data_IF_302354361278
#
_entry.id   IF_302354361278
#
_cell.length_a   1.000
_cell.length_b   1.000
_cell.length_c   1.000
_cell.angle_alpha   90.00
_cell.angle_beta   90.00
_cell.angle_gamma   90.00
#
_symmetry.space_group_name_H-M   'P 1'
#
loop_
_entity.id
_entity.type
_entity.pdbx_description
1 polymer ?
#
# COMPACT_ATOMS: atom_id res chain seq x y z
N UNK A 1 -15.28 -9.60 -6.61
CA UNK A 1 -15.41 -8.41 -6.24
C UNK A 1 -14.30 -7.86 -6.56
N UNK A 2 -14.90 -6.58 -7.29
CA UNK A 2 -13.68 -5.91 -8.59
C UNK A 2 -13.94 -4.33 -7.98
N UNK A 3 -13.46 -3.82 -6.52
CA UNK A 3 -13.80 -2.88 -6.13
C UNK A 3 -13.31 -1.27 -7.08
N UNK A 4 -14.52 -0.44 -7.68
CA UNK A 4 -14.71 0.69 -8.35
C UNK A 4 -13.97 1.52 -8.36
N UNK A 5 -13.00 2.52 -8.90
CA UNK A 5 -12.42 3.60 -9.05
C UNK A 5 -12.71 4.42 -7.88
N UNK A 6 -13.72 4.63 -8.06
CA UNK A 6 -14.27 5.89 -6.81
C UNK A 6 -13.96 5.12 -5.31
N UNK A 7 -14.28 3.98 -5.00
CA UNK A 7 -14.76 3.34 -3.98
C UNK A 7 -12.92 3.30 -3.18
N UNK A 8 -11.92 3.19 -4.61
CA UNK A 8 -10.73 2.88 -3.61
C UNK A 8 -10.19 4.51 -3.54
N UNK A 9 -10.52 5.67 -4.07
CA UNK A 9 -10.50 6.71 -3.55
C UNK A 9 -11.03 7.20 -2.14
N UNK A 10 -12.44 6.87 -1.71
CA UNK A 10 -13.00 6.87 -1.17
C UNK A 10 -12.00 6.12 0.26
N UNK A 11 -11.74 4.68 0.02
CA UNK A 11 -10.93 4.01 0.69
C UNK A 11 -9.57 5.08 1.29
N UNK A 12 -8.75 5.08 -0.07
CA UNK A 12 -7.34 6.18 0.49
C UNK A 12 -7.66 7.60 0.88
N UNK A 13 -9.05 7.71 1.00
CA UNK A 13 -8.81 9.59 1.05
C UNK A 13 -9.54 9.13 3.38
N UNK A 14 -10.02 8.35 3.56
CA UNK A 14 -10.37 7.74 5.10
C UNK A 14 -9.27 7.90 5.64
N UNK A 15 -9.14 8.60 6.53
CA UNK A 15 -7.97 9.47 7.22
C UNK A 15 -8.00 8.52 8.78
N UNK A 16 -9.12 7.78 9.15
CA UNK A 16 -9.53 7.28 10.58
C UNK A 16 -8.64 6.14 10.74
N UNK A 17 -7.80 5.43 10.16
CA UNK A 17 -6.96 4.71 10.36
C UNK A 17 -5.74 4.87 8.74
N UNK A 18 -4.62 4.45 9.37
CA UNK A 18 -3.70 4.23 8.23
C UNK A 18 -3.49 3.17 7.49
N UNK A 19 -3.89 1.82 8.48
CA UNK A 19 -4.12 0.31 8.04
C UNK A 19 -5.29 0.25 7.03
N UNK A 20 -5.90 0.64 6.68
CA UNK A 20 -6.90 1.27 5.94
C UNK A 20 -6.05 1.57 4.40
N UNK A 21 -5.54 3.13 4.35
CA UNK A 21 -5.33 3.34 3.55
C UNK A 21 -3.73 2.18 2.98
N UNK A 22 -3.05 1.68 3.66
CA UNK A 22 -1.77 0.83 3.28
C UNK A 22 -2.40 -0.04 2.82
N UNK A 23 -3.65 -0.54 3.41
CA UNK A 23 -4.07 -1.72 2.44
C UNK A 23 -4.83 -1.30 0.92
N UNK A 24 -5.04 -0.35 1.09
CA UNK A 24 -5.69 0.12 -0.58
C UNK A 24 -4.50 0.40 -1.35
N UNK A 25 -3.28 0.90 -0.90
CA UNK A 25 -2.14 1.23 -1.82
C UNK A 25 -1.56 -0.30 -2.34
N UNK A 26 -1.96 -1.10 -1.39
CA UNK A 26 -1.26 -2.69 -1.77
C UNK A 26 -2.18 -3.47 -2.61
N UNK A 27 -3.40 -3.21 -2.66
CA UNK A 27 -4.57 -3.28 -3.82
C UNK A 27 -4.20 -2.73 -5.37
N UNK A 28 -3.76 -1.57 -5.13
CA UNK A 28 -3.78 -0.76 -6.12
C UNK A 28 -2.32 -1.49 -6.64
N UNK A 29 -1.41 -1.74 -6.26
CA UNK A 29 0.02 -2.21 -6.74
C UNK A 29 -0.29 -3.64 -7.67
N UNK A 30 -1.60 -4.73 -6.87
CA UNK A 30 -1.57 -5.70 -7.61
C UNK A 30 -2.68 -5.67 -8.81
N UNK A 31 -3.58 -4.71 -8.08
CA UNK A 31 -4.94 -4.94 -9.57
C UNK A 31 -5.22 -3.41 -10.44
N UNK A 32 -4.09 -2.35 -10.06
CA UNK A 32 -4.00 -1.30 -10.43
C UNK A 32 -2.71 -1.63 -12.14
N UNK A 33 -3.49 -0.59 -13.24
CA UNK A 33 -2.32 -0.86 -14.54
C UNK A 33 -1.38 0.28 -14.06
N UNK A 34 -0.14 -0.52 -14.14
CA UNK A 34 1.65 0.98 -13.80
C UNK A 34 1.07 1.79 -14.75
N UNK A 35 0.69 2.24 -15.06
CA UNK A 35 0.60 3.74 -16.01
C UNK A 35 0.23 4.42 -15.75
N UNK A 36 -0.91 3.77 -15.12
CA UNK A 36 -2.03 4.75 -13.70
C UNK A 36 -1.35 4.96 -12.42
N UNK A 37 -0.90 3.91 -11.99
CA UNK A 37 -0.25 3.73 -10.61
C UNK A 37 0.05 4.88 -10.18
N UNK A 38 1.25 5.75 -10.88
CA UNK A 38 1.78 6.75 -10.45
C UNK A 38 1.05 7.95 -9.89
N UNK A 39 0.29 8.30 -10.48
CA UNK A 39 -0.84 9.50 -10.25
C UNK A 39 -1.50 9.00 -8.87
N UNK A 40 -1.94 7.45 -8.36
CA UNK A 40 -2.19 7.41 -7.25
C UNK A 40 -1.50 7.78 -6.04
N UNK A 41 0.02 7.37 -6.11
CA UNK A 41 1.05 7.52 -5.42
C UNK A 41 1.90 8.77 -5.09
N UNK A 42 1.49 9.47 -6.38
CA UNK A 42 2.01 10.70 -5.94
C UNK A 42 1.87 11.76 -4.74
N UNK A 43 0.26 11.95 -4.89
CA UNK A 43 0.12 12.66 -3.45
C UNK A 43 0.12 12.27 -2.23
N UNK A 44 0.81 10.99 -2.04
CA UNK A 44 0.73 10.06 -0.72
C UNK A 44 2.91 9.85 -0.67
N UNK A 45 3.58 10.18 -1.42
CA UNK A 45 5.02 10.00 -1.12
C UNK A 45 5.50 10.42 -0.74
N UNK A 46 4.73 12.20 -0.48
CA UNK A 46 5.17 13.42 0.56
C UNK A 46 4.54 12.86 2.31
N UNK A 47 3.58 11.47 2.42
CA UNK A 47 3.09 11.78 3.68
C UNK A 47 3.70 11.31 4.80
N UNK A 48 3.98 11.85 5.46
CA UNK A 48 4.78 11.67 6.81
C UNK A 48 3.78 11.14 7.61
N UNK A 49 2.82 10.75 7.57
CA UNK A 49 1.88 9.81 8.71
C UNK A 49 2.17 8.49 9.00
N UNK A 50 3.15 8.75 10.08
CA UNK A 50 3.78 7.44 10.99
C UNK A 50 2.69 6.49 11.07
N UNK A 51 3.32 4.76 10.54
CA UNK A 51 2.61 3.64 10.80
C UNK A 51 3.08 2.58 11.39
N UNK A 52 2.89 1.98 11.75
CA UNK A 52 3.47 0.06 11.64
C UNK A 52 2.65 -0.95 10.58
N UNK A 53 3.53 -0.98 9.87
CA UNK A 53 3.28 -2.52 8.91
C UNK A 53 3.03 -3.41 9.14
N UNK A 54 3.44 -4.06 10.55
CA UNK A 54 3.14 -5.22 10.96
C UNK A 54 3.52 -5.55 12.62
N UNK A 55 3.74 -6.65 12.70
CA UNK A 55 3.95 -6.91 14.54
C UNK A 55 5.32 -6.14 14.55
N UNK A 56 6.23 -6.11 14.08
CA UNK A 56 7.65 -5.93 14.54
C UNK A 56 8.13 -4.82 14.90
N UNK A 57 6.54 -3.75 15.17
CA UNK A 57 6.54 -2.42 15.83
C UNK A 57 7.84 -1.07 15.21
N UNK A 58 8.36 -1.91 13.93
CA UNK A 58 8.61 -0.99 12.59
C UNK A 58 8.07 -0.31 12.54
N UNK A 59 8.08 1.22 12.93
CA UNK A 59 7.27 2.63 12.28
C UNK A 59 7.52 2.71 11.26
N UNK A 60 7.62 3.00 10.17
CA UNK A 60 7.46 3.52 9.00
C UNK A 60 6.77 4.81 8.19
N UNK A 61 7.08 5.95 7.45
CA UNK A 61 5.84 6.81 6.96
C UNK A 61 5.19 5.97 5.89
N UNK A 62 3.82 6.67 5.92
CA UNK A 62 3.19 6.43 4.61
C UNK A 62 3.78 6.69 3.30
N UNK A 63 4.78 7.67 3.13
CA UNK A 63 5.44 7.92 1.91
C UNK A 63 6.96 7.05 2.01
N UNK A 64 7.01 6.43 2.78
CA UNK A 64 8.25 6.15 2.72
C UNK A 64 7.31 4.19 2.72
N UNK A 65 6.56 3.65 2.71
CA UNK A 65 5.58 2.66 2.36
C UNK A 65 5.29 2.62 1.21
N UNK A 66 4.11 3.71 1.06
CA UNK A 66 3.89 4.09 -0.89
C UNK A 66 5.49 3.99 -1.83
N UNK A 67 6.39 4.41 -1.49
CA UNK A 67 7.34 4.24 -2.48
C UNK A 67 8.20 2.89 -2.33
N UNK A 68 8.48 2.07 -0.90
CA UNK A 68 8.92 0.67 -1.10
C UNK A 68 7.44 -0.14 -1.73
N UNK A 69 6.58 0.26 -1.77
CA UNK A 69 5.43 -0.52 -2.82
C UNK A 69 5.75 -0.31 -4.45
N UNK A 70 5.80 0.76 -4.56
CA UNK A 70 6.81 1.43 -5.88
C UNK A 70 7.82 0.82 -6.64
N UNK A 71 8.62 0.55 -5.50
CA UNK A 71 10.05 0.77 -5.97
C UNK A 71 9.97 -1.25 -5.67
N UNK A 72 9.54 -1.92 -5.53
CA UNK A 72 8.95 -3.23 -4.91
C UNK A 72 10.03 -3.54 -4.01
N UNK A 73 10.52 -3.11 -2.91
CA UNK A 73 11.18 -3.43 -1.91
C UNK A 73 10.22 -3.81 -1.12
N UNK A 74 9.54 -3.49 -0.73
CA UNK A 74 8.91 -4.44 0.09
C UNK A 74 9.00 -6.09 0.25
N UNK A 75 9.42 -6.65 -1.09
CA UNK A 75 9.69 -8.10 -0.83
C UNK A 75 11.24 -8.52 -0.59
N UNK A 76 11.78 -7.67 -0.46
CA UNK A 76 13.18 -7.49 0.26
C UNK A 76 13.96 -8.10 1.62
N UNK A 77 12.73 -7.24 2.71
CA UNK A 77 12.82 -7.43 4.12
C UNK A 77 12.44 -7.67 5.23
N UNK A 78 11.28 -8.43 4.70
CA UNK A 78 9.96 -8.77 6.08
C UNK A 78 9.11 -10.08 5.08
N UNK A 79 8.75 -10.32 4.04
CA UNK A 79 7.78 -11.39 3.55
C UNK A 79 8.48 -11.84 2.40
N UNK A 80 9.02 -13.34 2.28
CA UNK A 80 9.12 -13.97 0.84
C UNK A 80 8.14 -14.27 0.12
N UNK A 81 8.31 -13.57 -0.67
CA UNK A 81 7.93 -13.19 -1.91
C UNK A 81 6.61 -14.73 -2.20
N UNK A 82 6.74 -15.87 -1.55
CA UNK A 82 5.96 -17.42 -1.52
C UNK A 82 4.93 -16.93 -0.34
N UNK A 83 4.71 -16.04 0.61
CA UNK A 83 3.84 -16.17 1.56
C UNK A 83 2.65 -15.64 1.13
N UNK A 84 2.92 -14.30 0.54
CA UNK A 84 1.31 -13.51 -0.09
C UNK A 84 0.99 -14.56 -1.03
N UNK A 85 1.41 -15.26 -1.64
CA UNK A 85 0.97 -16.47 -2.49
C UNK A 85 0.02 -17.45 -1.69
N UNK A 86 0.35 -17.47 -0.62
CA UNK A 86 -0.47 -18.49 0.76
C UNK A 86 -1.43 -18.11 1.42
N UNK A 87 -1.56 -16.70 1.40
CA UNK A 87 -2.81 -16.37 1.66
C UNK A 87 -3.51 -15.81 0.78
N UNK A 88 -3.66 -16.15 -0.52
CA UNK A 88 -4.46 -15.99 -1.56
C UNK A 88 -5.05 -16.88 -1.91
N UNK A 89 -4.75 -18.20 -1.36
CA UNK A 89 -5.36 -19.50 -2.09
C UNK A 89 -6.49 -20.29 -0.73
#
# INVERSE_FOLDING_TARGET
>A
MKLTVKQMHGLLKHKDSPYIRAVGFLYLRYAGDPKTLWNWFEPYIKDDEEFSPGSSGRKTTMGIYVRDLLLGQVSTTSIPFSLVFLFLS
#
